data_IF_645954131079
#
_entry.id   IF_645954131079
#
_cell.length_a   1.000
_cell.length_b   1.000
_cell.length_c   1.000
_cell.angle_alpha   90.00
_cell.angle_beta   90.00
_cell.angle_gamma   90.00
#
_symmetry.space_group_name_H-M   'P 1'
#
loop_
_entity.id
_entity.type
_entity.pdbx_description
1 polymer ?
#
# COMPACT_ATOMS: atom_id res chain seq x y z
N UNK A 1 10.27 -14.16 2.43
CA UNK A 1 9.91 -13.46 3.13
C UNK A 1 10.69 -13.07 4.68
N UNK A 2 10.89 -11.81 4.65
CA UNK A 2 11.38 -12.00 6.40
C UNK A 2 10.54 -11.17 7.12
N UNK A 3 10.13 -11.96 7.90
CA UNK A 3 9.38 -11.56 9.12
C UNK A 3 10.18 -10.55 10.19
N UNK A 4 9.69 -9.20 9.69
CA UNK A 4 10.19 -7.95 11.11
C UNK A 4 9.45 -8.44 12.55
N UNK A 5 10.06 -8.46 13.64
CA UNK A 5 9.47 -9.03 15.04
C UNK A 5 9.02 -7.55 15.23
N UNK A 6 8.56 -6.31 14.67
CA UNK A 6 7.70 -5.31 15.00
C UNK A 6 6.07 -5.57 14.90
N UNK A 7 5.53 -5.50 16.22
CA UNK A 7 4.47 -5.60 15.80
C UNK A 7 3.36 -3.33 15.32
N UNK A 8 1.98 -3.86 15.16
CA UNK A 8 1.44 -2.63 15.03
C UNK A 8 1.84 -1.61 16.32
N UNK A 9 1.80 -1.94 17.45
CA UNK A 9 1.90 -1.05 18.27
C UNK A 9 3.59 -0.60 18.80
N UNK A 10 4.61 -1.37 18.01
CA UNK A 10 6.10 -0.72 17.92
C UNK A 10 6.22 -0.01 16.74
N UNK A 11 4.98 -0.26 15.31
CA UNK A 11 5.29 0.51 14.73
C UNK A 11 4.98 1.97 15.13
N UNK A 12 3.61 2.13 15.58
CA UNK A 12 2.49 3.30 16.12
C UNK A 12 3.48 4.03 16.79
N UNK A 13 4.89 3.31 18.05
CA UNK A 13 5.15 4.19 18.31
C UNK A 13 6.63 4.54 17.93
N UNK A 14 7.03 3.88 16.99
CA UNK A 14 7.95 4.41 16.59
C UNK A 14 8.11 5.15 15.95
N UNK A 15 7.18 5.49 14.77
CA UNK A 15 6.70 6.25 13.69
C UNK A 15 5.78 7.43 14.20
N UNK A 16 5.50 7.63 15.79
CA UNK A 16 4.46 8.58 16.68
C UNK A 16 3.19 8.69 15.73
N UNK A 17 2.28 7.79 15.20
CA UNK A 17 1.21 7.74 14.81
C UNK A 17 0.15 7.26 15.62
N UNK A 18 -1.37 7.64 14.90
CA UNK A 18 -2.14 7.17 16.46
C UNK A 18 -2.42 6.02 15.86
N UNK A 19 -2.42 4.82 16.98
CA UNK A 19 -3.09 3.48 16.49
C UNK A 19 -4.69 3.79 16.13
N UNK A 20 -5.22 4.60 16.45
CA UNK A 20 -6.53 4.78 15.74
C UNK A 20 -6.47 4.86 14.21
N UNK A 21 -5.39 5.51 13.52
CA UNK A 21 -5.33 5.68 11.89
C UNK A 21 -5.09 4.04 11.21
N UNK A 22 -4.87 3.21 11.99
CA UNK A 22 -4.06 1.87 11.46
C UNK A 22 -5.52 1.36 11.41
N UNK A 23 -6.87 1.59 12.34
CA UNK A 23 -7.63 1.04 12.40
C UNK A 23 -8.39 1.54 11.60
N UNK A 24 -8.67 2.97 11.17
CA UNK A 24 -9.60 3.82 10.22
C UNK A 24 -8.86 3.47 8.76
N UNK A 25 -7.44 2.94 8.40
CA UNK A 25 -7.20 2.10 7.37
C UNK A 25 -8.00 1.05 7.13
N UNK A 26 -8.03 0.03 8.12
CA UNK A 26 -8.53 -1.24 8.09
C UNK A 26 -9.81 -1.39 7.71
N UNK A 27 -10.59 -0.09 8.40
CA UNK A 27 -11.94 0.19 8.32
C UNK A 27 -12.27 0.81 6.68
N UNK A 28 -11.74 1.14 6.25
CA UNK A 28 -11.62 1.53 5.08
C UNK A 28 -10.71 0.65 3.77
N UNK A 29 -10.85 -0.26 4.31
CA UNK A 29 -10.37 -1.56 3.29
C UNK A 29 -8.82 -1.30 2.63
N UNK A 30 -7.79 -0.46 3.59
CA UNK A 30 -7.12 0.36 2.81
C UNK A 30 -5.82 -1.03 2.89
N UNK A 31 -6.02 -1.55 4.11
CA UNK A 31 -4.95 -2.61 4.29
C UNK A 31 -5.47 -3.86 5.27
N UNK A 32 -5.21 -5.03 5.12
CA UNK A 32 -6.13 -6.03 6.04
C UNK A 32 -4.37 -6.52 6.84
N UNK A 33 -4.69 -6.41 8.29
CA UNK A 33 -3.91 -7.23 9.16
C UNK A 33 -4.57 -8.15 10.54
N UNK A 34 -3.79 -9.31 10.47
CA UNK A 34 -4.55 -10.10 11.37
C UNK A 34 -5.10 -10.37 12.80
N UNK A 35 -3.83 -9.18 13.49
CA UNK A 35 -3.92 -8.79 14.98
C UNK A 35 -3.13 -7.85 15.23
N UNK A 36 -3.48 -6.79 16.24
CA UNK A 36 -2.60 -6.37 16.77
C UNK A 36 -0.95 -6.66 17.24
N UNK A 37 -0.92 -7.58 17.75
CA UNK A 37 0.25 -8.22 18.42
C UNK A 37 1.07 -8.78 16.81
N UNK A 38 0.41 -9.44 15.65
CA UNK A 38 0.71 -9.89 14.74
C UNK A 38 2.19 -9.38 14.30
N UNK A 39 3.24 -9.83 14.13
CA UNK A 39 4.18 -9.52 13.29
C UNK A 39 4.13 -8.63 12.36
N UNK A 40 4.57 -8.05 11.86
CA UNK A 40 3.84 -7.20 10.49
C UNK A 40 5.30 -7.54 9.50
N UNK A 41 4.90 -8.16 8.30
CA UNK A 41 5.96 -8.14 7.08
C UNK A 41 6.41 -7.17 6.13
N UNK A 42 7.33 -7.48 5.77
CA UNK A 42 7.94 -6.40 5.14
C UNK A 42 7.07 -5.47 4.40
N UNK A 43 6.05 -6.51 3.18
CA UNK A 43 5.05 -5.27 2.49
C UNK A 43 4.22 -4.73 3.54
N UNK A 44 3.45 -4.85 4.43
CA UNK A 44 2.93 -4.49 5.61
C UNK A 44 3.16 -3.38 5.63
N UNK A 45 4.70 -3.39 6.42
CA UNK A 45 5.43 -2.15 6.69
C UNK A 45 5.50 -1.13 5.80
N UNK A 46 5.89 -1.60 4.39
CA UNK A 46 6.26 -0.48 3.17
C UNK A 46 4.87 0.00 3.13
N UNK A 47 3.59 -0.83 3.01
CA UNK A 47 2.45 -0.31 2.91
C UNK A 47 1.69 0.62 4.08
N UNK A 48 2.46 0.43 5.06
CA UNK A 48 1.88 1.38 6.54
C UNK A 48 3.09 2.41 5.89
N UNK A 49 4.04 2.67 5.90
CA UNK A 49 4.99 3.87 5.95
C UNK A 49 4.29 4.40 4.19
N UNK A 50 4.01 3.93 3.53
CA UNK A 50 2.96 4.44 2.08
C UNK A 50 2.16 5.37 2.57
N UNK A 51 1.48 4.78 3.31
CA UNK A 51 0.11 5.43 4.13
C UNK A 51 0.25 6.54 4.69
N UNK A 52 1.09 6.22 6.31
CA UNK A 52 1.53 7.19 6.51
C UNK A 52 2.26 8.35 6.08
N UNK A 53 2.92 8.23 5.27
CA UNK A 53 3.71 9.62 4.31
C UNK A 53 2.24 9.83 3.32
N UNK A 54 1.60 9.50 2.80
CA UNK A 54 0.31 10.17 2.24
C UNK A 54 -0.79 10.92 3.63
N UNK A 55 -0.72 10.80 4.70
CA UNK A 55 -1.41 11.25 5.61
C UNK A 55 -1.06 11.86 6.60
N UNK A 56 0.31 11.82 6.97
CA UNK A 56 0.56 13.14 7.81
C UNK A 56 1.69 14.05 7.15
N UNK A 57 2.54 13.52 6.02
CA UNK A 57 3.38 14.24 5.20
C UNK A 57 2.82 15.21 3.84
N UNK A 58 1.97 14.60 3.68
CA UNK A 58 0.99 15.30 2.19
C UNK A 58 -0.28 15.71 2.29
N UNK A 59 -1.08 15.47 3.61
CA UNK A 59 -1.96 16.15 4.31
C UNK A 59 -3.15 15.45 3.72
N UNK A 60 -3.00 14.03 3.07
CA UNK A 60 -4.88 13.51 2.01
C UNK A 60 -5.64 12.71 3.11
N UNK A 61 -6.69 13.21 3.07
CA UNK A 61 -7.57 12.03 4.50
C UNK A 61 -8.00 11.00 3.66
N UNK A 62 -8.54 9.80 4.88
CA UNK A 62 -8.67 8.79 4.61
C UNK A 62 -9.73 8.48 3.04
N UNK A 63 -10.51 9.13 3.17
CA UNK A 63 -11.20 9.04 1.17
C UNK A 63 -10.46 9.47 -0.03
N UNK A 64 -9.49 10.38 1.06
CA UNK A 64 -8.41 10.83 0.03
C UNK A 64 -7.56 9.55 -0.33
N UNK A 65 -7.26 8.99 0.84
CA UNK A 65 -6.43 7.86 0.15
C UNK A 65 -7.38 6.52 -0.47
N UNK A 66 -8.03 6.22 -0.43
CA UNK A 66 -8.98 5.14 -0.94
C UNK A 66 -9.37 5.59 -2.67
N UNK A 67 -9.42 7.01 -2.58
CA UNK A 67 -9.45 7.57 -4.24
C UNK A 67 -8.28 7.24 -4.95
N UNK A 68 -6.88 7.32 -3.86
CA UNK A 68 -5.42 7.55 -4.41
C UNK A 68 -5.55 5.72 -5.00
N UNK A 69 -5.45 4.83 -4.02
CA UNK A 69 -5.28 3.33 -4.30
C UNK A 69 -6.37 3.05 -5.46
N UNK A 70 -7.48 3.42 -5.52
CA UNK A 70 -7.98 2.71 -6.73
C UNK A 70 -7.80 3.07 -8.50
N UNK A 71 -7.20 5.00 -7.80
CA UNK A 71 -6.57 5.46 -9.21
C UNK A 71 -5.23 4.68 -9.55
N UNK A 72 -3.87 4.51 -8.20
CA UNK A 72 -3.43 3.34 -9.14
C UNK A 72 -3.27 1.92 -8.95
N UNK A 73 -4.30 1.41 -8.82
CA UNK A 73 -4.23 0.03 -9.17
C UNK A 73 -5.06 0.55 -10.55
N UNK A 74 -6.01 1.23 -11.21
CA UNK A 74 -6.18 1.65 -12.34
C UNK A 74 -4.99 1.93 -13.78
N UNK A 75 -4.07 2.68 -12.88
CA UNK A 75 -2.75 2.74 -13.57
C UNK A 75 -1.84 1.93 -13.60
N UNK A 76 -2.03 0.93 -13.01
CA UNK A 76 -1.17 -0.28 -12.66
C UNK A 76 -1.78 -1.06 -13.91
N UNK A 77 -2.91 -1.29 -14.02
CA UNK A 77 -3.37 -2.53 -15.45
C UNK A 77 -3.63 -1.60 -16.30
N UNK A 78 -3.56 -0.29 -16.49
CA UNK A 78 -3.44 0.13 -17.79
C UNK A 78 -2.00 0.26 -18.57
N UNK A 79 -1.20 0.01 -17.65
CA UNK A 79 0.35 -0.29 -17.67
C UNK A 79 0.77 -1.56 -18.31
N UNK A 80 0.12 -2.31 -17.30
CA UNK A 80 0.51 -4.17 -17.61
C UNK A 80 -0.40 -4.17 -19.26
N UNK A 81 -1.62 -3.43 -19.36
CA UNK A 81 -2.22 -3.54 -21.09
C UNK A 81 -0.91 -2.95 -21.47
N UNK A 82 -0.34 -1.63 -21.83
CA UNK A 82 0.69 -1.29 -22.69
C UNK A 82 1.66 -1.86 -23.06
N UNK A 83 2.24 -2.57 -21.62
CA UNK A 83 3.29 -3.58 -21.69
C UNK A 83 3.07 -5.08 -22.54
N UNK A 84 1.97 -5.44 -22.76
CA UNK A 84 1.64 -6.79 -22.95
C UNK A 84 1.53 -6.17 -24.60
N UNK A 85 0.53 -5.21 -24.90
CA UNK A 85 0.55 -4.42 -26.51
C UNK A 85 1.71 -4.31 -26.87
N UNK A 86 2.61 -3.53 -26.28
CA UNK A 86 4.05 -3.93 -26.85
C UNK A 86 5.06 -4.92 -27.27
N UNK A 87 4.79 -6.06 -25.94
CA UNK A 87 5.16 -7.48 -26.33
C UNK A 87 4.73 -8.27 -27.63
N UNK A 88 3.75 -8.07 -27.87
CA UNK A 88 2.57 -8.35 -28.91
C UNK A 88 3.87 -7.96 -30.31
N UNK A 89 3.73 -6.29 -30.32
CA UNK A 89 4.16 -4.98 -31.51
C UNK A 89 5.98 -6.15 -32.03
N UNK A 90 6.34 -6.04 -30.57
CA UNK A 90 8.05 -6.55 -30.67
C UNK A 90 8.22 -8.23 -31.38
N UNK A 91 6.79 -9.02 -31.28
CA UNK A 91 6.72 -10.31 -31.39
C UNK A 91 6.57 -10.30 -32.77
N UNK A 92 5.69 -9.71 -33.00
CA UNK A 92 5.21 -9.68 -34.79
C UNK A 92 6.50 -8.53 -35.97
N UNK A 93 7.25 -7.74 -34.87
CA UNK A 93 8.10 -6.91 -36.06
C UNK A 93 9.46 -7.89 -35.98
N UNK A 94 9.67 -8.63 -35.53
CA UNK A 94 11.08 -9.94 -35.61
C UNK A 94 10.47 -11.02 -36.04
N UNK A 95 9.86 -11.37 -36.75
CA UNK A 95 8.89 -12.21 -37.38
C UNK A 95 8.83 -12.17 -38.92
#
# INVERSE_FOLDING_TARGET
MKSYQITIVQFCQYHQIDPEFITQLQDFGLIEIEEPNHPLTEDEIDLLERYKKFHYDLGINLEGLDVVKNLLEQIEQLQKEVRTLRQLESYFNHK
#
